data_IF_964113755249
#
_entry.id   IF_964113755249
#
_cell.length_a   1.000
_cell.length_b   1.000
_cell.length_c   1.000
_cell.angle_alpha   90.00
_cell.angle_beta   90.00
_cell.angle_gamma   90.00
#
_symmetry.space_group_name_H-M   'P 1'
#
loop_
_entity.id
_entity.type
_entity.pdbx_description
1 polymer ?
#
# COMPACT_ATOMS: atom_id res chain seq x y z
N UNK A 1 -17.44 -0.77 -32.16
CA UNK A 1 -17.76 -1.04 -31.08
C UNK A 1 -16.76 -1.76 -30.11
N UNK A 2 -16.24 -1.11 -29.32
CA UNK A 2 -15.73 -1.24 -27.85
C UNK A 2 -14.92 -2.68 -27.62
N UNK A 3 -13.99 -2.89 -27.92
CA UNK A 3 -13.23 -4.00 -27.07
C UNK A 3 -11.88 -3.08 -26.88
N UNK A 4 -12.68 -2.20 -25.60
CA UNK A 4 -11.53 -1.51 -24.56
C UNK A 4 -10.69 -2.55 -23.64
N UNK A 5 -11.56 -3.40 -23.09
CA UNK A 5 -11.32 -4.34 -22.14
C UNK A 5 -11.28 -6.09 -23.04
N UNK A 6 -10.62 -6.24 -23.05
CA UNK A 6 -9.83 -7.66 -23.50
C UNK A 6 -9.82 -8.45 -22.04
N UNK A 7 -10.01 -9.87 -22.26
CA UNK A 7 -10.11 -10.58 -21.05
C UNK A 7 -8.41 -10.68 -20.74
N UNK A 8 -7.18 -9.81 -21.35
CA UNK A 8 -5.89 -9.75 -21.21
C UNK A 8 -5.58 -8.70 -20.02
N UNK A 9 -6.24 -7.66 -20.84
CA UNK A 9 -6.34 -6.16 -19.96
C UNK A 9 -6.95 -6.29 -18.65
N UNK A 10 -8.03 -7.10 -18.94
CA UNK A 10 -8.81 -6.91 -17.22
C UNK A 10 -8.04 -7.97 -16.26
N UNK A 11 -7.31 -8.79 -16.72
CA UNK A 11 -6.62 -9.21 -15.51
C UNK A 11 -5.27 -8.94 -15.23
N UNK A 12 -4.85 -8.19 -16.47
CA UNK A 12 -3.61 -7.05 -15.59
C UNK A 12 -4.05 -6.05 -14.82
N UNK A 13 -5.01 -5.41 -15.06
CA UNK A 13 -6.26 -4.59 -14.06
C UNK A 13 -6.12 -5.17 -12.56
N UNK A 14 -6.72 -6.30 -13.02
CA UNK A 14 -6.92 -7.08 -11.61
C UNK A 14 -5.55 -7.28 -10.69
N UNK A 15 -4.71 -7.39 -11.45
CA UNK A 15 -3.18 -7.82 -10.57
C UNK A 15 -2.21 -6.55 -10.37
N UNK A 16 -2.47 -5.59 -11.09
CA UNK A 16 -2.19 -4.24 -10.63
C UNK A 16 -3.55 -3.92 -9.27
N UNK A 17 -4.26 -4.41 -9.15
CA UNK A 17 -5.22 -3.91 -8.27
C UNK A 17 -4.86 -4.66 -6.77
N UNK A 18 -4.79 -5.92 -6.88
CA UNK A 18 -4.42 -6.78 -5.76
C UNK A 18 -3.14 -6.45 -5.81
N UNK A 19 -1.89 -5.62 -6.27
CA UNK A 19 -0.46 -5.55 -6.15
C UNK A 19 -1.09 -4.25 -4.84
N UNK A 20 -2.10 -3.39 -5.56
CA UNK A 20 -1.70 -1.94 -4.92
C UNK A 20 -2.06 -2.70 -4.01
N UNK A 21 -3.29 -3.17 -3.53
CA UNK A 21 -3.70 -3.94 -1.97
C UNK A 21 -2.88 -4.17 -1.14
N UNK A 22 -2.08 -5.36 -1.67
CA UNK A 22 -1.28 -5.80 -1.07
C UNK A 22 0.17 -4.62 -0.53
N UNK A 23 0.38 -4.10 -1.51
CA UNK A 23 1.94 -3.27 -1.30
C UNK A 23 1.25 -2.32 -0.13
N UNK A 24 -0.28 -1.33 0.02
CA UNK A 24 -0.83 -0.37 1.02
C UNK A 24 -0.82 -1.20 1.94
N UNK A 25 -1.21 -2.08 2.46
CA UNK A 25 -1.33 -3.35 3.51
C UNK A 25 0.07 -3.59 4.31
N UNK A 26 0.87 -3.84 3.52
CA UNK A 26 2.10 -4.15 3.55
C UNK A 26 3.13 -2.82 4.30
N UNK A 27 2.59 -1.94 3.55
CA UNK A 27 3.62 -0.31 3.93
C UNK A 27 3.10 0.07 5.08
N UNK A 28 1.73 0.25 4.84
CA UNK A 28 0.94 0.62 6.33
C UNK A 28 1.72 -0.05 7.44
N UNK A 29 1.36 -1.14 7.59
CA UNK A 29 1.95 -2.41 8.38
C UNK A 29 3.41 -2.16 9.14
N UNK A 30 4.27 -2.23 8.04
CA UNK A 30 5.48 -2.16 8.44
C UNK A 30 5.70 -0.32 9.04
N UNK A 31 5.25 0.64 8.67
CA UNK A 31 5.75 2.16 8.63
C UNK A 31 4.39 2.40 9.94
N UNK A 32 3.54 2.25 10.38
CA UNK A 32 2.01 2.46 11.45
C UNK A 32 2.32 1.17 12.36
N UNK A 33 2.24 0.00 11.85
CA UNK A 33 2.30 -1.22 13.33
C UNK A 33 3.43 -1.05 14.12
N UNK A 34 3.06 -0.97 15.29
CA UNK A 34 3.77 -1.34 16.68
C UNK A 34 4.67 -2.42 16.76
N UNK A 35 4.25 -3.58 15.92
CA UNK A 35 4.98 -4.66 16.04
C UNK A 35 6.23 -4.70 15.12
N UNK A 36 6.60 -3.34 14.07
CA UNK A 36 7.13 -3.11 13.31
C UNK A 36 8.25 -1.79 13.79
N UNK A 37 8.12 -1.49 14.89
CA UNK A 37 8.98 -0.92 15.64
C UNK A 37 10.39 -1.17 15.90
N UNK A 38 10.23 -2.29 16.32
CA UNK A 38 11.94 -2.57 16.28
C UNK A 38 12.61 -2.70 14.96
N UNK A 39 11.81 -3.40 13.96
CA UNK A 39 12.30 -2.91 12.62
C UNK A 39 12.62 -1.75 12.18
N UNK A 40 11.76 -0.96 12.35
CA UNK A 40 12.02 0.80 12.08
C UNK A 40 13.28 1.14 12.86
N UNK A 41 13.20 0.88 14.39
CA UNK A 41 14.25 1.59 14.47
C UNK A 41 15.87 0.83 14.52
N UNK A 42 15.68 -0.48 14.13
CA UNK A 42 17.04 -1.31 13.37
C UNK A 42 17.51 -0.27 12.31
N UNK A 43 16.71 -0.05 11.52
CA UNK A 43 16.91 0.54 10.07
C UNK A 43 17.22 1.72 10.21
N UNK A 44 17.00 2.34 10.88
CA UNK A 44 17.68 4.15 11.42
C UNK A 44 19.15 3.68 11.98
N UNK A 45 19.41 2.36 12.27
CA UNK A 45 20.94 2.59 12.74
C UNK A 45 21.96 2.26 11.36
N UNK A 46 21.43 2.22 10.08
CA UNK A 46 21.97 1.58 8.74
C UNK A 46 22.31 2.86 7.64
N UNK A 47 21.76 4.15 8.62
CA UNK A 47 21.84 5.81 8.00
C UNK A 47 20.39 6.49 7.54
N UNK A 48 20.51 7.74 7.72
CA UNK A 48 19.22 8.41 7.76
C UNK A 48 18.18 8.00 6.42
N UNK A 49 18.67 7.37 5.20
CA UNK A 49 18.04 7.24 4.19
C UNK A 49 17.30 5.86 4.19
N UNK A 50 18.08 4.88 4.60
CA UNK A 50 17.32 3.63 5.09
C UNK A 50 16.44 3.73 6.18
N UNK A 51 16.64 4.59 7.47
CA UNK A 51 15.66 5.05 8.13
C UNK A 51 14.24 5.66 7.69
N UNK A 52 14.31 6.82 6.78
CA UNK A 52 13.39 6.96 6.06
C UNK A 52 12.80 6.70 5.42
N UNK A 53 13.44 5.47 4.46
CA UNK A 53 12.07 4.62 3.86
C UNK A 53 11.83 3.76 4.36
N UNK A 54 11.69 2.94 5.78
CA UNK A 54 10.82 2.21 6.78
C UNK A 54 9.65 3.05 7.15
N UNK A 55 9.83 4.21 7.84
CA UNK A 55 9.29 5.15 8.12
C UNK A 55 8.10 5.93 6.57
N UNK A 56 8.32 6.02 5.82
CA UNK A 56 7.73 6.20 4.71
C UNK A 56 6.62 5.43 3.74
N UNK A 57 5.49 5.29 4.12
CA UNK A 57 4.57 4.40 3.64
C UNK A 57 4.66 4.56 1.65
N UNK A 58 4.92 5.80 1.50
CA UNK A 58 4.96 5.24 0.09
C UNK A 58 6.00 5.15 -0.33
N UNK A 59 7.28 5.60 -0.15
CA UNK A 59 8.63 4.47 -0.03
C UNK A 59 8.71 3.42 0.07
N UNK A 60 7.98 2.77 0.49
CA UNK A 60 7.90 1.00 1.17
C UNK A 60 6.61 0.87 -0.14
N UNK A 61 5.72 1.45 -0.53
CA UNK A 61 5.03 0.76 -1.77
C UNK A 61 5.48 1.19 -2.73
N UNK A 62 6.54 1.65 -3.62
CA UNK A 62 7.84 1.82 -4.56
C UNK A 62 8.17 0.55 -4.36
N UNK A 63 9.07 -0.18 -3.41
CA UNK A 63 9.95 -1.47 -3.28
C UNK A 63 8.88 -2.41 -3.55
N UNK A 64 7.86 -2.21 -2.91
CA UNK A 64 6.66 -3.50 -3.11
C UNK A 64 6.38 -3.38 -4.14
N UNK A 65 5.55 -2.81 -4.69
CA UNK A 65 5.04 -2.48 -6.10
C UNK A 65 6.22 -2.73 -7.29
N UNK A 66 7.26 -2.47 -7.19
CA UNK A 66 8.33 -2.97 -8.17
C UNK A 66 8.79 -3.98 -7.72
N UNK A 67 9.16 -4.84 -6.95
CA UNK A 67 9.25 -6.32 -6.54
C UNK A 67 7.97 -6.87 -7.23
N UNK A 68 6.45 -6.49 -7.15
CA UNK A 68 6.02 -6.88 -7.35
C UNK A 68 5.43 -7.18 -9.29
N UNK A 69 6.15 -5.81 -10.24
CA UNK A 69 6.27 -6.19 -11.03
C UNK A 69 7.08 -6.90 -11.98
N UNK A 70 8.37 -7.44 -11.03
CA UNK A 70 9.32 -7.95 -11.58
C UNK A 70 8.53 -9.50 -10.98
N UNK A 71 8.10 -10.03 -10.23
CA UNK A 71 7.47 -11.48 -10.38
C UNK A 71 6.02 -11.36 -11.56
N UNK A 72 5.03 -10.44 -11.48
CA UNK A 72 3.94 -10.33 -12.38
C UNK A 72 3.80 -10.41 -13.52
N UNK A 73 5.06 -8.74 -13.93
CA UNK A 73 5.08 -8.78 -15.39
C UNK A 73 3.64 -8.03 -15.83
N UNK A 74 2.86 -7.01 -15.42
CA UNK A 74 1.91 -6.41 -15.87
C UNK A 74 1.67 -5.79 -16.82
N UNK A 75 1.36 -6.15 -17.85
CA UNK A 75 1.20 -5.12 -19.22
C UNK A 75 -0.21 -4.96 -19.53
N UNK A 76 -0.16 -3.34 -19.21
CA UNK A 76 -1.68 -2.25 -19.18
C UNK A 76 -1.86 -2.17 -20.58
N UNK A 77 -0.80 -1.56 -21.37
CA UNK A 77 -0.55 -1.28 -22.43
C UNK A 77 0.39 -2.14 -23.66
N UNK A 78 0.08 -2.06 -25.10
CA UNK A 78 0.94 -2.60 -25.68
C UNK A 78 1.68 -1.67 -26.83
N UNK A 79 2.45 -0.77 -26.19
CA UNK A 79 3.27 0.76 -27.26
C UNK A 79 4.53 -0.09 -28.05
N UNK A 80 4.79 -1.33 -28.17
CA UNK A 80 5.85 -1.92 -28.32
C UNK A 80 6.90 -1.68 -28.19
N UNK A 81 6.98 -0.78 -26.61
CA UNK A 81 8.04 -0.59 -25.85
C UNK A 81 7.90 -1.31 -24.68
N UNK A 82 8.72 -2.36 -24.16
CA UNK A 82 8.26 -3.36 -22.84
C UNK A 82 8.52 -2.50 -21.91
N UNK A 83 9.49 -1.15 -21.58
CA UNK A 83 9.95 -0.54 -20.70
C UNK A 83 8.85 0.27 -20.29
N UNK A 84 8.31 1.00 -21.34
CA UNK A 84 7.52 2.33 -21.13
C UNK A 84 6.17 1.45 -20.54
N UNK A 85 5.50 0.59 -21.08
CA UNK A 85 4.60 -0.23 -20.41
C UNK A 85 4.67 -0.24 -19.36
N UNK A 86 5.80 -1.21 -18.70
CA UNK A 86 6.17 -1.24 -17.37
C UNK A 86 6.24 -0.16 -16.67
N UNK A 87 6.89 0.88 -16.96
CA UNK A 87 6.23 2.34 -16.13
C UNK A 87 5.33 3.24 -15.93
N UNK A 88 4.37 2.49 -17.21
CA UNK A 88 2.99 3.30 -16.69
C UNK A 88 2.33 2.36 -15.73
N UNK A 89 2.50 0.56 -15.69
CA UNK A 89 1.39 -0.37 -15.25
C UNK A 89 2.47 -0.18 -14.05
N UNK A 90 3.41 0.05 -13.57
CA UNK A 90 4.06 0.04 -12.43
C UNK A 90 3.95 1.94 -11.46
N UNK A 91 3.49 2.52 -12.38
CA UNK A 91 2.75 4.03 -12.01
C UNK A 91 1.53 4.45 -11.33
N UNK A 92 0.49 3.72 -12.49
CA UNK A 92 -0.88 3.27 -12.09
C UNK A 92 -0.60 2.24 -11.12
N UNK A 93 -0.12 1.01 -10.97
CA UNK A 93 -0.57 0.83 -9.59
C UNK A 93 0.13 1.01 -8.48
N UNK A 94 1.21 2.17 -8.45
CA UNK A 94 1.61 3.31 -7.21
C UNK A 94 0.57 4.04 -6.95
N UNK A 95 0.02 4.63 -8.18
CA UNK A 95 -1.36 5.71 -7.90
C UNK A 95 -2.24 4.56 -7.19
N UNK A 96 -3.04 3.96 -7.59
CA UNK A 96 -3.81 3.01 -6.66
C UNK A 96 -3.55 2.65 -5.08
N UNK A 97 -2.23 1.94 -5.16
CA UNK A 97 -1.62 1.87 -3.86
C UNK A 97 -2.14 2.95 -3.07
N UNK A 98 -1.43 3.98 -3.17
CA UNK A 98 -1.60 5.54 -2.69
C UNK A 98 -3.02 5.57 -2.07
N UNK A 99 -3.54 5.76 -3.05
CA UNK A 99 -5.09 5.85 -3.11
C UNK A 99 -5.48 5.06 -1.96
N UNK A 100 -5.63 3.39 -2.05
CA UNK A 100 -6.17 2.70 -1.01
C UNK A 100 -5.45 3.09 0.14
N UNK A 101 -4.23 3.59 0.60
CA UNK A 101 -3.54 3.34 1.56
C UNK A 101 -4.40 4.79 2.34
N UNK A 102 -4.58 5.94 1.78
CA UNK A 102 -5.48 7.12 2.02
C UNK A 102 -6.89 6.92 2.71
N UNK A 103 -7.47 5.44 1.91
CA UNK A 103 -8.63 4.75 2.77
C UNK A 103 -8.44 3.87 3.85
N UNK A 104 -7.35 3.27 3.42
CA UNK A 104 -7.02 2.46 4.80
C UNK A 104 -6.70 3.04 6.23
N UNK A 105 -6.06 3.88 5.96
CA UNK A 105 -6.29 4.92 7.11
C UNK A 105 -6.96 5.42 7.92
N UNK A 106 -8.04 5.92 6.85
CA UNK A 106 -9.18 6.30 7.38
C UNK A 106 -10.12 5.95 8.26
N UNK A 107 -9.89 4.21 7.34
CA UNK A 107 -10.41 3.22 8.27
C UNK A 107 -10.07 2.54 9.67
N UNK A 108 -8.60 2.72 9.45
CA UNK A 108 -7.61 2.51 11.01
C UNK A 108 -8.22 3.49 11.59
N UNK A 109 -8.01 4.93 11.65
CA UNK A 109 -7.94 5.86 11.93
C UNK A 109 -9.54 6.05 12.72
N UNK A 110 -10.74 5.72 11.94
CA UNK A 110 -12.42 5.71 12.67
C UNK A 110 -12.46 4.37 13.52
N UNK A 111 -11.85 3.30 13.37
CA UNK A 111 -11.34 2.21 14.10
C UNK A 111 -11.10 2.51 15.37
N UNK A 112 -9.81 3.00 16.02
CA UNK A 112 -9.12 3.93 16.97
C UNK A 112 -9.90 4.60 17.54
N UNK A 113 -10.90 5.27 16.62
CA UNK A 113 -11.34 6.52 17.48
C UNK A 113 -12.76 5.73 17.95
N UNK A 114 -13.42 4.80 18.36
CA UNK A 114 -14.69 3.85 17.87
C UNK A 114 -13.74 3.16 19.67
N UNK A 115 -12.67 2.38 19.52
CA UNK A 115 -12.33 1.44 20.58
C UNK A 115 -11.71 2.73 21.70
N UNK A 116 -11.58 3.85 21.84
CA UNK A 116 -11.35 5.01 22.50
C UNK A 116 -12.48 5.16 23.20
N UNK A 117 -13.63 5.56 22.11
CA UNK A 117 -14.95 6.02 22.80
C UNK A 117 -15.62 4.64 23.62
N UNK A 118 -15.77 3.38 23.04
CA UNK A 118 -15.86 2.51 23.31
C UNK A 118 -15.67 2.51 25.35
N UNK A 119 -14.04 2.25 25.00
CA UNK A 119 -12.82 2.75 26.67
C UNK A 119 -13.65 3.62 27.83
N UNK A 120 -13.48 4.79 27.02
CA UNK A 120 -14.14 5.95 27.89
C UNK A 120 -16.33 5.64 28.83
N UNK A 121 -16.99 4.92 27.41
CA UNK A 121 -17.89 4.97 27.79
C UNK A 121 -18.07 3.62 29.29
N UNK A 122 -17.41 2.45 29.01
CA UNK A 122 -16.77 1.63 29.81
C UNK A 122 -16.22 2.01 31.30
N UNK A 123 -15.64 3.04 30.84
CA UNK A 123 -15.13 3.36 32.47
C UNK A 123 -16.41 4.38 32.79
N UNK A 124 -16.76 5.50 32.93
CA UNK A 124 -17.93 5.62 33.02
C UNK A 124 -18.99 5.27 33.74
N UNK A 125 -19.60 4.06 32.82
CA UNK A 125 -20.51 2.77 33.62
C UNK A 125 -19.39 2.03 35.13
N UNK A 126 -18.27 2.06 34.63
CA UNK A 126 -17.52 0.93 35.96
C UNK A 126 -17.56 1.96 37.57
N UNK A 127 -17.44 3.19 37.19
CA UNK A 127 -17.42 4.62 38.04
C UNK A 127 -19.10 5.01 39.02
N UNK A 128 -20.01 4.10 38.47
CA UNK A 128 -21.35 4.47 38.83
C UNK A 128 -21.78 2.96 40.04
#
# INVERSE_FOLDING_TARGET
MTTVFSPETLNALWTCFVMALAASSIAISITQGELFAPLRQYAQRFGHMIGHLFQCFFCISHWVVFAGMVFYHPTLTNSGFVLVDWILAGFFTLTLSTLVSGLLFKVLLTGMAKKVRDKEVKEIFAAK
#
